data_IF_722651934848
#
_entry.id   IF_722651934848
#
_cell.length_a   1.000
_cell.length_b   1.000
_cell.length_c   1.000
_cell.angle_alpha   90.00
_cell.angle_beta   90.00
_cell.angle_gamma   90.00
#
_symmetry.space_group_name_H-M   'P 1'
#
loop_
_entity.id
_entity.type
_entity.pdbx_description
1 polymer ?
#
# COMPACT_ATOMS: atom_id res chain seq x y z
N UNK A 1 -64.84 -3.18 9.85
CA UNK A 1 -64.24 -4.23 10.12
C UNK A 1 -62.87 -3.39 9.88
N UNK A 2 -62.40 -2.62 10.67
CA UNK A 2 -61.07 -1.60 11.13
C UNK A 2 -59.66 -2.99 10.88
N UNK A 3 -59.09 -2.63 9.83
CA UNK A 3 -57.68 -3.46 9.86
C UNK A 3 -56.67 -2.90 10.80
N UNK A 4 -56.17 -3.31 11.95
CA UNK A 4 -55.43 -3.05 12.81
C UNK A 4 -54.22 -2.72 12.24
N UNK A 5 -53.51 -1.37 12.52
CA UNK A 5 -52.12 -0.89 12.10
C UNK A 5 -51.46 -1.45 13.30
N UNK A 6 -50.43 -2.05 13.13
CA UNK A 6 -49.24 -2.89 13.64
C UNK A 6 -48.67 -1.39 14.21
N UNK A 7 -47.75 -1.38 15.21
CA UNK A 7 -47.19 -0.75 15.42
C UNK A 7 -45.66 -0.50 15.03
N UNK A 8 -45.33 -0.22 14.30
CA UNK A 8 -43.71 -0.43 13.86
C UNK A 8 -42.82 0.29 14.97
N UNK A 9 -41.95 -0.84 15.50
CA UNK A 9 -41.42 -0.94 16.27
C UNK A 9 -39.92 -0.35 15.98
N UNK A 10 -39.40 1.08 16.23
CA UNK A 10 -38.65 1.91 16.37
C UNK A 10 -37.20 0.77 17.23
N UNK A 11 -37.04 0.19 16.69
CA UNK A 11 -35.56 -0.76 17.97
C UNK A 11 -34.62 0.04 17.60
N UNK A 12 -34.26 1.26 18.78
CA UNK A 12 -32.91 1.71 18.32
C UNK A 12 -31.43 1.00 17.77
N UNK A 13 -30.92 1.19 16.98
CA UNK A 13 -29.85 0.75 16.28
C UNK A 13 -28.93 -0.21 17.12
N UNK A 14 -28.82 -1.73 17.39
CA UNK A 14 -27.96 -2.78 18.87
C UNK A 14 -26.82 -1.94 18.37
N UNK A 15 -25.78 -2.21 19.25
CA UNK A 15 -24.48 -2.40 19.11
C UNK A 15 -23.97 -2.92 17.64
N UNK A 16 -24.30 -4.18 18.24
CA UNK A 16 -23.80 -5.17 16.50
C UNK A 16 -24.37 -4.30 15.30
N UNK A 17 -25.61 -3.69 15.00
CA UNK A 17 -25.90 -3.00 14.23
C UNK A 17 -24.65 -2.21 13.51
N UNK A 18 -24.04 -1.26 14.38
CA UNK A 18 -23.25 -0.78 14.56
C UNK A 18 -21.81 -0.80 13.97
N UNK A 19 -21.49 -2.19 14.63
CA UNK A 19 -20.49 -2.93 13.76
C UNK A 19 -20.76 -3.53 12.38
N UNK A 20 -21.87 -3.90 12.25
CA UNK A 20 -22.17 -4.35 10.79
C UNK A 20 -22.37 -3.31 10.01
N UNK A 21 -23.14 -1.82 10.10
CA UNK A 21 -22.88 -0.60 9.32
C UNK A 21 -21.30 -0.57 9.03
N UNK A 22 -20.32 -0.75 10.17
CA UNK A 22 -19.14 0.16 10.36
C UNK A 22 -17.71 -1.21 9.24
N UNK A 23 -18.06 -2.27 8.99
CA UNK A 23 -17.53 -3.39 8.25
C UNK A 23 -17.74 -3.06 6.67
N UNK A 24 -19.43 -3.09 6.78
CA UNK A 24 -19.61 -2.76 5.44
C UNK A 24 -19.24 -1.24 4.94
N UNK A 25 -19.30 -0.15 5.90
CA UNK A 25 -18.42 1.17 5.34
C UNK A 25 -16.56 0.78 4.75
N UNK A 26 -16.37 -0.18 5.60
CA UNK A 26 -14.47 -0.65 4.99
C UNK A 26 -14.47 -1.59 4.04
N UNK A 27 -15.54 -2.32 3.37
CA UNK A 27 -15.33 -2.64 2.14
C UNK A 27 -15.46 -2.02 1.57
N UNK A 28 -16.53 -1.01 1.50
CA UNK A 28 -16.92 0.20 0.16
C UNK A 28 -15.65 0.97 0.49
N UNK A 29 -14.82 1.19 1.38
CA UNK A 29 -13.66 2.19 1.33
C UNK A 29 -12.39 1.11 0.48
N UNK A 30 -12.23 -0.03 0.77
CA UNK A 30 -11.47 -1.15 0.31
C UNK A 30 -11.68 -1.49 -1.22
N UNK A 31 -13.03 -0.98 -1.49
CA UNK A 31 -13.53 -1.62 -3.12
C UNK A 31 -12.90 0.08 -3.59
N UNK A 32 -12.62 1.68 -3.55
CA UNK A 32 -12.15 2.79 -3.63
C UNK A 32 -10.60 2.25 -3.55
N UNK A 33 -9.93 1.49 -3.32
CA UNK A 33 -8.26 1.56 -3.71
C UNK A 33 -8.14 0.89 -4.61
N UNK A 34 -7.98 1.61 -5.86
CA UNK A 34 -7.51 1.38 -7.22
C UNK A 34 -6.59 -0.09 -6.94
N UNK A 35 -7.27 -1.46 -7.48
CA UNK A 35 -6.60 -2.48 -7.75
C UNK A 35 -5.54 -2.10 -8.74
N UNK A 36 -4.26 -2.71 -8.36
CA UNK A 36 -3.32 -2.76 -9.04
C UNK A 36 -3.08 -3.45 -10.23
N UNK A 37 -2.71 -2.95 -11.04
CA UNK A 37 -2.54 -3.99 -12.84
C UNK A 37 -1.43 -4.06 -12.66
N UNK A 38 -1.36 -5.61 -13.04
CA UNK A 38 0.09 -6.39 -13.22
C UNK A 38 1.45 -5.38 -14.04
N UNK A 39 0.88 -4.48 -15.04
CA UNK A 39 1.73 -3.71 -15.55
C UNK A 39 1.93 -2.68 -14.83
N UNK A 40 1.10 -1.45 -14.29
CA UNK A 40 1.59 -0.70 -13.08
C UNK A 40 2.65 -1.69 -11.73
N UNK A 41 2.49 -2.63 -11.30
CA UNK A 41 3.52 -2.84 -10.42
C UNK A 41 5.12 -3.41 -11.31
N UNK A 42 4.74 -3.95 -12.22
CA UNK A 42 6.34 -4.13 -13.02
C UNK A 42 6.51 -2.45 -12.96
N UNK A 43 6.44 -1.78 -13.49
CA UNK A 43 6.85 -0.23 -14.01
C UNK A 43 7.42 0.32 -12.71
N UNK A 44 7.19 -0.07 -11.58
CA UNK A 44 7.67 0.31 -10.29
C UNK A 44 8.75 -0.38 -9.61
N UNK A 45 8.36 -2.23 -10.00
CA UNK A 45 9.56 -2.46 -9.43
C UNK A 45 10.73 -2.51 -10.47
N UNK A 46 10.61 -2.06 -11.96
CA UNK A 46 11.66 -1.94 -13.14
C UNK A 46 12.26 -0.01 -12.46
N UNK A 47 12.12 0.70 -12.19
CA UNK A 47 12.31 2.33 -12.08
C UNK A 47 13.10 2.03 -10.71
N UNK A 48 12.46 0.79 -9.27
CA UNK A 48 13.46 0.66 -8.58
C UNK A 48 14.63 0.16 -8.76
N UNK A 49 14.68 -0.72 -9.44
CA UNK A 49 16.03 -1.48 -9.89
C UNK A 49 17.31 -1.37 -11.15
N UNK A 50 16.62 -0.09 -11.91
CA UNK A 50 17.31 0.72 -12.63
C UNK A 50 17.97 1.93 -11.49
N UNK A 51 17.54 2.51 -10.37
CA UNK A 51 18.08 3.13 -9.22
C UNK A 51 18.78 2.61 -8.90
N UNK A 52 18.68 1.45 -8.34
CA UNK A 52 19.83 0.42 -7.23
C UNK A 52 20.85 0.24 -8.17
N UNK A 53 20.67 -0.35 -9.01
CA UNK A 53 22.19 -0.46 -10.23
C UNK A 53 22.47 0.78 -10.70
N UNK A 54 22.03 1.72 -10.54
CA UNK A 54 22.75 2.81 -10.99
C UNK A 54 24.19 3.27 -9.60
N UNK A 55 23.11 3.22 -8.44
CA UNK A 55 24.32 3.23 -7.01
C UNK A 55 25.05 2.34 -6.89
N UNK A 56 25.13 0.88 -7.09
CA UNK A 56 25.88 -0.02 -7.73
C UNK A 56 27.08 0.55 -8.61
N UNK A 57 26.58 0.94 -9.35
CA UNK A 57 27.89 1.74 -10.41
C UNK A 57 29.07 2.61 -9.62
N UNK A 58 28.00 3.67 -9.02
CA UNK A 58 28.39 4.82 -8.46
C UNK A 58 29.40 4.44 -7.05
N UNK A 59 28.92 3.89 -6.40
CA UNK A 59 29.52 3.34 -5.09
C UNK A 59 30.96 1.87 -5.76
N UNK A 60 30.60 1.03 -6.74
CA UNK A 60 31.43 0.25 -6.80
C UNK A 60 33.05 1.14 -7.65
N UNK A 61 32.42 1.80 -8.36
CA UNK A 61 33.57 2.78 -9.04
C UNK A 61 34.19 3.74 -8.12
N UNK A 62 34.06 4.25 -7.35
CA UNK A 62 34.49 4.74 -5.80
C UNK A 62 35.04 4.11 -4.86
N UNK A 63 34.43 2.82 -4.50
CA UNK A 63 35.40 1.88 -3.85
C UNK A 63 36.69 1.04 -4.76
N UNK A 64 36.95 1.15 -6.09
CA UNK A 64 37.57 0.79 -7.15
C UNK A 64 38.48 1.80 -6.60
N UNK A 65 38.17 3.44 -6.63
CA UNK A 65 38.76 4.43 -7.37
C UNK A 65 39.95 4.65 -5.54
N UNK A 66 39.05 4.59 -4.90
CA UNK A 66 39.99 5.22 -3.66
C UNK A 66 40.68 3.84 -2.57
N UNK A 67 40.45 2.84 -3.20
CA UNK A 67 41.07 1.29 -3.31
C UNK A 67 42.27 1.56 -3.45
N UNK A 68 42.46 1.91 -5.14
CA UNK A 68 43.68 1.72 -5.50
C UNK A 68 44.17 2.81 -5.27
N UNK A 69 44.04 4.47 -4.86
CA UNK A 69 44.33 5.47 -4.31
C UNK A 69 44.92 5.20 -2.94
N UNK A 70 44.72 4.22 -1.92
CA UNK A 70 44.64 4.04 -0.87
C UNK A 70 46.12 3.30 -1.08
N UNK A 71 45.82 1.76 -1.65
CA UNK A 71 47.37 1.18 -1.72
C UNK A 71 48.29 1.77 -2.58
N UNK A 72 48.22 2.90 -3.29
CA UNK A 72 49.34 3.85 -3.80
C UNK A 72 49.89 5.08 -3.03
N UNK A 73 48.77 5.41 -1.53
CA UNK A 73 49.71 6.33 -0.87
C UNK A 73 50.35 5.18 0.52
N UNK A 74 49.97 4.38 0.80
CA UNK A 74 50.20 3.63 2.07
C UNK A 74 50.62 2.35 1.90
N UNK A 75 50.57 1.92 0.32
CA UNK A 75 51.36 0.90 0.13
C UNK A 75 52.93 0.97 0.07
#
# INVERSE_FOLDING_TARGET
MAKANKPEKNEKPNIFMRIGLFIKQVIDELRKVVTPTAKGLLGWSVAVLVFVLLLMVIVTSMDFGLGKLTLWIFG
#
